data_IF_116022853381
#
_entry.id   IF_116022853381
#
_cell.length_a   1.000
_cell.length_b   1.000
_cell.length_c   1.000
_cell.angle_alpha   90.00
_cell.angle_beta   90.00
_cell.angle_gamma   90.00
#
_symmetry.space_group_name_H-M   'P 1'
#
loop_
_entity.id
_entity.type
_entity.pdbx_description
1 polymer ?
#
# COMPACT_ATOMS: atom_id res chain seq x y z
N UNK A 1 -19.18 -11.73 -3.22
CA UNK A 1 -17.73 -11.02 -3.39
C UNK A 1 -17.38 -10.48 -4.99
N UNK A 2 -17.79 -11.23 -6.26
CA UNK A 2 -17.68 -10.80 -7.52
C UNK A 2 -18.40 -9.30 -7.54
N UNK A 3 -19.41 -8.80 -6.70
CA UNK A 3 -20.25 -7.49 -6.56
C UNK A 3 -19.47 -6.55 -5.75
N UNK A 4 -18.71 -6.83 -5.29
CA UNK A 4 -18.07 -6.25 -4.04
C UNK A 4 -16.48 -5.54 -5.33
N UNK A 5 -16.04 -6.70 -5.67
CA UNK A 5 -14.91 -6.53 -6.69
C UNK A 5 -14.80 -5.45 -7.94
N UNK A 6 -16.16 -6.19 -7.99
CA UNK A 6 -16.96 -4.82 -9.26
C UNK A 6 -17.10 -3.42 -8.88
N UNK A 7 -17.71 -3.71 -7.71
CA UNK A 7 -17.47 -2.32 -6.92
C UNK A 7 -16.62 -1.23 -6.75
N UNK A 8 -15.53 -1.85 -6.08
CA UNK A 8 -14.45 -1.32 -6.28
C UNK A 8 -13.70 -0.73 -7.56
N UNK A 9 -13.73 -1.68 -8.54
CA UNK A 9 -13.53 -1.24 -9.60
C UNK A 9 -14.42 -0.11 -10.36
N UNK A 10 -15.44 -0.03 -9.74
CA UNK A 10 -16.23 0.48 -10.39
C UNK A 10 -15.88 2.14 -9.95
N UNK A 11 -15.47 2.13 -8.85
CA UNK A 11 -15.18 3.54 -8.17
C UNK A 11 -13.53 3.51 -8.82
N UNK A 12 -12.46 3.07 -8.80
CA UNK A 12 -11.56 3.22 -9.69
C UNK A 12 -11.62 3.64 -10.47
N UNK A 13 -12.46 3.11 -11.53
CA UNK A 13 -12.70 3.34 -12.93
C UNK A 13 -12.86 4.56 -13.18
N UNK A 14 -12.50 5.61 -12.21
CA UNK A 14 -12.24 7.12 -12.94
C UNK A 14 -11.36 7.76 -12.12
N UNK A 15 -10.75 7.05 -12.34
CA UNK A 15 -8.89 7.38 -11.18
C UNK A 15 -7.85 8.62 -12.33
N UNK A 16 -8.09 7.92 -13.41
CA UNK A 16 -7.16 9.18 -14.41
C UNK A 16 -7.58 10.87 -14.22
N UNK A 17 -9.04 11.12 -13.94
CA UNK A 17 -9.00 12.44 -14.00
C UNK A 17 -9.30 13.09 -11.92
N UNK A 18 -9.30 11.85 -11.52
CA UNK A 18 -9.42 12.22 -9.83
C UNK A 18 -7.71 12.29 -9.45
N UNK A 19 -7.20 11.50 -10.15
CA UNK A 19 -5.53 11.96 -10.17
C UNK A 19 -4.63 12.89 -10.61
N UNK A 20 -5.63 13.35 -11.82
CA UNK A 20 -5.28 14.66 -12.54
C UNK A 20 -5.04 15.94 -11.36
N UNK A 21 -6.77 15.88 -10.93
CA UNK A 21 -6.50 16.76 -10.03
C UNK A 21 -6.23 16.44 -8.81
N UNK A 22 -6.05 15.53 -8.00
CA UNK A 22 -4.84 15.19 -6.74
C UNK A 22 -3.41 15.86 -6.91
N UNK A 23 -3.17 15.66 -8.06
CA UNK A 23 -1.55 15.98 -8.31
C UNK A 23 -1.62 17.35 -8.69
N UNK A 24 -3.06 18.14 -9.26
CA UNK A 24 -3.07 19.50 -9.25
C UNK A 24 -2.35 20.45 -7.65
N UNK A 25 -2.98 19.70 -6.19
CA UNK A 25 -2.40 20.46 -5.36
C UNK A 25 -1.11 20.72 -5.02
N UNK A 26 -0.09 20.05 -5.23
CA UNK A 26 1.48 19.92 -4.84
C UNK A 26 2.13 20.58 -6.01
N UNK A 27 1.45 21.10 -7.73
CA UNK A 27 1.53 22.12 -8.22
C UNK A 27 1.15 23.51 -8.31
N UNK A 28 0.03 24.02 -7.58
CA UNK A 28 -0.54 24.76 -6.66
C UNK A 28 0.52 25.85 -5.72
N UNK A 29 0.71 24.56 -4.87
CA UNK A 29 1.55 24.88 -3.38
C UNK A 29 3.10 25.45 -3.95
N UNK A 30 3.64 24.27 -4.85
CA UNK A 30 4.94 24.87 -5.18
C UNK A 30 5.18 26.43 -6.64
N UNK A 31 3.97 26.59 -6.65
CA UNK A 31 3.97 27.85 -7.53
C UNK A 31 3.89 28.90 -6.55
N UNK A 32 2.65 28.93 -5.41
CA UNK A 32 2.95 29.71 -4.62
C UNK A 32 4.20 30.27 -3.54
N UNK A 33 4.94 29.13 -3.42
CA UNK A 33 5.98 29.37 -2.84
C UNK A 33 7.04 29.46 -3.61
N UNK A 34 7.09 29.16 -4.72
CA UNK A 34 7.95 30.36 -5.96
C UNK A 34 7.37 31.77 -6.50
N UNK A 35 6.46 31.99 -6.37
CA UNK A 35 5.72 33.37 -6.53
C UNK A 35 6.20 34.29 -4.87
N UNK A 36 6.30 33.90 -4.00
CA UNK A 36 6.56 34.87 -2.52
C UNK A 36 7.79 34.92 -2.94
N UNK A 37 8.58 33.67 -3.11
CA UNK A 37 10.13 33.85 -3.26
C UNK A 37 10.61 35.04 -4.59
N UNK A 38 9.94 35.15 -5.07
CA UNK A 38 9.96 35.80 -6.44
C UNK A 38 9.58 37.16 -6.41
N UNK A 39 9.08 37.14 -4.88
CA UNK A 39 8.79 38.47 -4.40
C UNK A 39 7.59 39.27 -5.42
N UNK A 40 6.87 38.39 -6.07
CA UNK A 40 5.64 38.76 -7.11
C UNK A 40 4.48 39.33 -6.20
N UNK A 41 3.42 40.11 -6.94
CA UNK A 41 2.38 41.00 -5.98
C UNK A 41 1.76 40.48 -5.69
N UNK A 42 0.71 40.97 -4.10
CA UNK A 42 -0.22 40.44 -3.62
C UNK A 42 -1.44 39.73 -4.28
N UNK A 43 -1.97 40.39 -5.55
CA UNK A 43 -2.62 40.33 -6.00
C UNK A 43 -2.63 38.44 -7.03
N UNK A 44 -1.30 38.46 -7.14
CA UNK A 44 -0.34 37.27 -7.82
C UNK A 44 -0.57 36.23 -6.48
N UNK A 45 -0.28 36.44 -5.69
CA UNK A 45 -0.36 35.13 -4.44
C UNK A 45 -1.53 35.18 -3.98
N UNK A 46 -2.60 36.09 -3.54
CA UNK A 46 -4.24 36.25 -3.82
C UNK A 46 -5.05 35.39 -4.70
N UNK A 47 -4.81 34.72 -5.72
CA UNK A 47 -4.61 33.90 -7.00
C UNK A 47 -4.23 32.26 -6.78
N UNK A 48 -2.95 32.78 -6.36
CA UNK A 48 -2.30 31.15 -6.08
C UNK A 48 -2.79 30.72 -4.81
N UNK A 49 -2.87 31.13 -3.37
CA UNK A 49 -3.57 31.08 -2.23
C UNK A 49 -4.94 30.60 -2.66
N UNK A 50 -6.07 31.20 -3.71
CA UNK A 50 -7.38 30.33 -3.59
C UNK A 50 -7.12 29.29 -4.64
N UNK A 51 -6.11 28.94 -4.94
CA UNK A 51 -5.68 27.68 -5.94
C UNK A 51 -5.33 26.13 -5.45
N UNK A 52 -4.03 26.82 -3.84
CA UNK A 52 -3.88 25.97 -2.96
C UNK A 52 -5.08 25.29 -2.47
N UNK A 53 -6.01 26.13 -1.24
CA UNK A 53 -7.16 25.75 -0.77
C UNK A 53 -7.96 25.17 -1.90
N UNK A 54 -8.07 25.12 -3.09
CA UNK A 54 -9.16 23.94 -3.79
C UNK A 54 -8.09 23.23 -3.87
N UNK A 55 -7.05 22.88 -4.26
CA UNK A 55 -5.88 21.77 -4.41
C UNK A 55 -6.17 21.01 -3.20
N UNK A 56 -6.02 21.27 -1.60
CA UNK A 56 -6.23 20.98 -0.53
C UNK A 56 -7.52 20.20 -0.26
N UNK A 57 -8.45 20.78 -1.05
CA UNK A 57 -10.22 20.14 -0.95
C UNK A 57 -9.91 18.91 -1.91
N UNK A 58 -9.21 18.97 -2.74
CA UNK A 58 -9.09 17.74 -3.76
C UNK A 58 -8.42 16.92 -2.99
N UNK A 59 -7.33 17.41 -2.73
CA UNK A 59 -6.63 16.29 -1.48
C UNK A 59 -7.16 15.38 -0.70
N UNK A 60 -8.06 16.23 0.12
CA UNK A 60 -9.14 15.14 1.02
C UNK A 60 -10.00 14.34 0.66
N UNK A 61 -10.75 14.84 -0.71
CA UNK A 61 -11.68 13.66 -1.81
C UNK A 61 -10.93 12.39 -2.30
N UNK A 62 -9.58 12.74 -2.81
CA UNK A 62 -8.46 11.64 -3.31
C UNK A 62 -8.88 10.51 -2.31
N UNK A 63 -7.90 11.27 -0.68
CA UNK A 63 -7.85 10.36 0.35
C UNK A 63 -9.53 9.57 0.89
N UNK A 64 -10.44 9.89 0.46
CA UNK A 64 -11.96 9.19 1.00
C UNK A 64 -11.77 8.11 0.21
N UNK A 65 -11.48 8.34 -1.35
CA UNK A 65 -11.13 7.87 -2.56
C UNK A 65 -10.44 5.99 -2.15
N UNK A 66 -9.52 6.77 -1.89
CA UNK A 66 -8.40 5.33 -1.21
C UNK A 66 -8.96 4.85 -0.22
N UNK A 67 -9.43 5.19 0.73
CA UNK A 67 -10.31 4.61 1.86
C UNK A 67 -11.24 3.90 1.73
N UNK A 68 -12.11 4.27 1.14
CA UNK A 68 -13.41 3.80 0.60
C UNK A 68 -13.09 2.54 -0.59
N UNK A 69 -12.14 2.20 -1.61
CA UNK A 69 -11.71 1.32 -2.77
C UNK A 69 -11.19 0.46 -1.84
N UNK A 70 -10.02 0.83 -0.75
CA UNK A 70 -9.43 -0.13 0.44
C UNK A 70 -10.36 -1.07 1.23
N UNK A 71 -11.33 -0.59 1.23
CA UNK A 71 -12.70 -1.14 2.14
C UNK A 71 -13.20 -2.32 1.24
N UNK A 72 -13.66 -1.56 0.22
CA UNK A 72 -13.92 -2.36 -0.84
C UNK A 72 -13.71 -3.63 -1.33
N UNK A 73 -12.18 -3.78 -1.53
CA UNK A 73 -11.09 -4.81 -2.18
C UNK A 73 -10.63 -5.65 -0.77
N UNK A 74 -10.75 -5.24 0.86
CA UNK A 74 -9.90 -6.27 1.98
C UNK A 74 -11.66 -6.86 2.28
N UNK A 75 -12.76 -6.41 2.09
CA UNK A 75 -14.00 -7.36 2.36
C UNK A 75 -13.79 -8.47 1.40
N UNK A 76 -13.35 -7.78 0.06
CA UNK A 76 -13.42 -8.94 -1.13
C UNK A 76 -12.25 -9.83 -0.97
N UNK A 77 -11.07 -9.32 -0.35
CA UNK A 77 -9.55 -10.35 -0.21
C UNK A 77 -10.44 -11.34 1.11
N UNK A 78 -11.01 -10.77 2.02
CA UNK A 78 -11.34 -11.91 3.53
C UNK A 78 -12.49 -12.71 2.77
N UNK A 79 -13.20 -12.17 2.41
CA UNK A 79 -14.13 -14.11 1.15
C UNK A 79 -13.42 -14.89 0.14
N UNK A 80 -12.16 -14.12 -0.27
CA UNK A 80 -11.31 -14.74 -0.91
C UNK A 80 -10.70 -16.12 -0.25
N UNK A 81 -10.30 -15.01 0.92
CA UNK A 81 -9.49 -15.70 1.86
C UNK A 81 -9.95 -17.37 2.62
N UNK A 82 -10.98 -16.67 3.03
CA UNK A 82 -12.48 -17.58 3.34
C UNK A 82 -12.46 -19.16 2.32
N UNK A 83 -12.95 -18.90 1.05
CA UNK A 83 -13.02 -19.84 0.22
C UNK A 83 -11.41 -20.60 -0.26
N UNK A 84 -10.47 -20.14 0.18
CA UNK A 84 -8.87 -20.46 -0.41
C UNK A 84 -8.65 -21.55 1.00
N UNK A 85 -8.77 -21.30 2.14
CA UNK A 85 -9.23 -22.08 3.25
C UNK A 85 -9.89 -23.34 3.30
N UNK A 86 -10.96 -23.21 2.35
CA UNK A 86 -12.14 -24.51 2.08
C UNK A 86 -11.18 -25.27 0.99
N UNK A 87 -10.27 -24.85 0.12
CA UNK A 87 -10.23 -25.22 -0.62
C UNK A 87 -8.55 -25.71 -0.99
N UNK A 88 -8.15 -24.87 0.47
CA UNK A 88 -6.51 -25.54 0.77
C UNK A 88 -6.45 -27.15 1.84
N UNK A 89 -8.00 -27.08 2.09
CA UNK A 89 -7.98 -28.53 2.99
C UNK A 89 -7.75 -29.38 1.99
N UNK A 90 -8.58 -29.11 0.93
CA UNK A 90 -9.09 -30.27 0.08
C UNK A 90 -7.40 -30.71 -1.14
N UNK A 91 -6.74 -29.49 -0.94
CA UNK A 91 -5.52 -29.88 -1.82
C UNK A 91 -4.17 -30.01 -0.80
N UNK A 92 -4.56 -30.03 -0.12
CA UNK A 92 -3.67 -30.83 1.39
C UNK A 92 -3.54 -32.04 1.38
N UNK A 93 -4.52 -32.73 0.66
CA UNK A 93 -5.04 -34.19 0.91
C UNK A 93 -3.93 -34.74 -0.54
N UNK A 94 -4.57 -33.95 -1.28
CA UNK A 94 -4.25 -34.26 -2.67
C UNK A 94 -2.27 -33.96 -2.89
N UNK A 95 -1.85 -33.12 -2.29
CA UNK A 95 -0.35 -32.63 -2.55
C UNK A 95 0.74 -33.65 -1.57
N UNK A 96 0.12 -34.45 -0.86
CA UNK A 96 0.50 -35.37 0.34
C UNK A 96 0.74 -37.03 -0.94
N UNK A 97 -0.31 -36.97 -2.20
CA UNK A 97 -0.27 -37.34 -2.87
C UNK A 97 1.36 -37.58 -3.89
N UNK A 98 1.54 -36.54 -4.02
CA UNK A 98 2.65 -35.44 -4.87
C UNK A 98 3.80 -35.60 -4.36
N UNK A 99 4.27 -35.52 -3.31
CA UNK A 99 5.36 -35.05 -2.68
C UNK A 99 5.84 -36.30 -2.88
N UNK A 100 5.28 -37.29 -2.51
CA UNK A 100 6.38 -38.71 -2.56
C UNK A 100 6.98 -38.90 -4.48
N UNK A 101 6.60 -38.29 -5.16
CA UNK A 101 6.87 -38.37 -6.42
C UNK A 101 8.14 -37.33 -6.86
N UNK A 102 8.38 -36.43 -6.09
CA UNK A 102 8.99 -34.96 -6.47
C UNK A 102 10.27 -34.74 -5.81
N UNK A 103 10.82 -35.29 -4.69
CA UNK A 103 12.24 -35.00 -4.18
C UNK A 103 13.26 -35.02 -4.76
N UNK A 104 13.38 -33.81 -5.85
CA UNK A 104 14.69 -34.63 -7.18
C UNK A 104 14.88 -32.95 -7.70
N UNK A 105 16.05 -31.80 -7.06
CA UNK A 105 16.40 -31.49 -8.03
C UNK A 105 16.46 -29.86 -7.77
N UNK A 106 16.91 -28.87 -7.03
CA UNK A 106 16.95 -27.04 -7.54
C UNK A 106 18.21 -26.72 -6.69
N UNK A 107 19.29 -26.16 -7.20
CA UNK A 107 20.34 -25.59 -6.34
C UNK A 107 21.03 -24.54 -7.25
N UNK A 108 20.76 -23.20 -7.37
CA UNK A 108 21.68 -21.93 -7.16
C UNK A 108 21.46 -20.77 -7.24
N UNK A 109 21.90 -19.81 -6.45
CA UNK A 109 22.20 -17.86 -6.96
C UNK A 109 23.12 -17.04 -6.84
N UNK A 110 22.41 -15.75 -7.00
CA UNK A 110 23.52 -14.24 -6.76
C UNK A 110 24.10 -13.60 -7.65
N UNK A 111 24.79 -12.27 -7.33
CA UNK A 111 23.57 -11.06 -6.72
C UNK A 111 24.85 -9.78 -6.87
N UNK A 112 24.25 -8.47 -7.17
CA UNK A 112 24.53 -7.11 -7.22
C UNK A 112 25.73 -6.48 -7.65
N UNK A 113 25.76 -5.32 -7.27
CA UNK A 113 25.51 -3.98 -6.81
C UNK A 113 26.53 -2.37 -7.19
N UNK A 114 25.55 -1.44 -6.79
CA UNK A 114 26.64 -0.43 -6.71
C UNK A 114 26.82 0.96 -7.62
N UNK A 115 26.51 2.45 -7.80
CA UNK A 115 26.72 3.33 -6.72
C UNK A 115 27.29 4.37 -7.06
N UNK A 116 26.78 5.76 -7.56
CA UNK A 116 25.84 6.73 -6.32
C UNK A 116 26.22 8.66 -6.48
N UNK A 117 25.62 9.31 -5.76
CA UNK A 117 26.06 11.24 -5.75
C UNK A 117 25.64 12.04 -7.24
N UNK A 118 25.31 13.43 -6.61
CA UNK A 118 25.91 13.72 -5.65
C UNK A 118 24.90 14.73 -4.76
N UNK A 119 24.78 15.75 -4.51
CA UNK A 119 24.73 16.50 -3.09
C UNK A 119 24.19 17.63 -2.74
N UNK A 120 22.74 17.28 -2.50
CA UNK A 120 21.86 18.37 -1.85
C UNK A 120 21.24 18.16 -0.37
N UNK A 121 22.18 17.47 0.60
CA UNK A 121 22.56 16.09 1.50
C UNK A 121 21.74 16.88 2.70
N UNK A 122 22.26 17.57 3.37
CA UNK A 122 22.21 17.61 5.18
C UNK A 122 20.64 18.34 4.76
N UNK A 123 19.71 18.98 4.49
CA UNK A 123 18.13 19.10 4.72
C UNK A 123 17.49 17.65 3.97
N UNK A 124 17.77 17.37 2.70
CA UNK A 124 16.88 16.53 2.37
C UNK A 124 17.53 15.05 2.79
N UNK A 125 19.02 15.31 3.62
CA UNK A 125 19.28 13.78 4.09
C UNK A 125 18.80 13.81 5.66
N UNK A 126 18.39 14.71 6.09
CA UNK A 126 17.45 14.92 7.41
C UNK A 126 16.22 14.50 7.26
N UNK A 127 16.14 14.57 6.30
CA UNK A 127 14.19 14.33 5.91
C UNK A 127 14.50 12.89 5.72
N UNK A 128 15.34 12.63 4.73
CA UNK A 128 15.76 11.07 3.87
C UNK A 128 16.18 9.98 5.01
N UNK A 129 17.09 10.53 5.82
CA UNK A 129 17.15 9.41 7.20
C UNK A 129 16.14 9.38 7.84
N UNK A 130 15.45 10.34 8.78
CA UNK A 130 14.51 10.14 9.18
C UNK A 130 13.22 9.77 8.61
N UNK A 131 13.17 9.77 7.24
CA UNK A 131 11.47 9.12 6.36
C UNK A 131 12.39 7.64 6.36
N UNK A 132 13.49 7.24 5.92
CA UNK A 132 13.77 5.79 5.63
C UNK A 132 13.73 5.05 7.10
N UNK A 133 14.09 6.06 8.22
CA UNK A 133 14.16 4.66 9.46
C UNK A 133 12.49 4.87 9.80
N UNK A 134 12.23 6.02 10.54
CA UNK A 134 10.82 6.10 10.71
C UNK A 134 9.38 5.99 10.08
N UNK A 135 10.12 5.39 8.92
CA UNK A 135 8.80 4.39 7.95
C UNK A 135 9.37 2.96 7.53
N UNK A 136 10.02 2.44 8.19
CA UNK A 136 10.53 0.88 8.75
C UNK A 136 9.48 0.37 9.96
N UNK A 137 9.01 0.80 10.82
CA UNK A 137 8.23 0.39 11.86
C UNK A 137 7.34 0.13 11.64
N UNK A 138 6.47 1.16 11.07
CA UNK A 138 5.12 0.81 10.40
C UNK A 138 4.70 0.12 9.44
N UNK A 139 6.13 0.13 8.57
CA UNK A 139 5.94 -1.39 7.49
C UNK A 139 6.44 -2.41 8.01
N UNK A 140 7.27 -2.50 8.83
CA UNK A 140 7.30 -3.98 9.42
C UNK A 140 6.19 -4.60 10.37
N UNK A 141 5.57 -3.36 11.10
CA UNK A 141 4.21 -3.80 11.80
C UNK A 141 2.74 -4.79 10.68
N UNK A 142 2.57 -3.47 9.43
CA UNK A 142 1.69 -4.35 8.90
C UNK A 142 2.06 -5.23 7.86
N UNK A 143 3.35 -5.41 7.87
CA UNK A 143 4.00 -6.42 6.75
C UNK A 143 4.09 -8.15 7.48
N UNK A 144 4.64 -8.11 9.36
CA UNK A 144 4.94 -8.96 9.86
C UNK A 144 3.38 -9.11 10.52
N UNK A 145 2.40 -8.13 10.77
CA UNK A 145 1.12 -8.55 11.53
C UNK A 145 0.46 -9.22 11.05
N UNK A 146 0.39 -10.03 9.87
CA UNK A 146 -0.35 -10.95 9.04
C UNK A 146 0.59 -12.45 9.27
N UNK A 147 1.67 -12.85 9.54
CA UNK A 147 2.46 -13.89 9.32
C UNK A 147 2.54 -13.90 11.19
N UNK A 148 2.77 -13.11 12.11
CA UNK A 148 2.93 -13.17 13.64
C UNK A 148 1.12 -13.77 13.65
N UNK A 149 0.43 -13.46 13.43
CA UNK A 149 -1.24 -13.79 13.63
C UNK A 149 -1.35 -15.20 13.49
N UNK A 150 -0.95 -14.86 11.64
CA UNK A 150 -1.44 -16.36 11.10
C UNK A 150 0.09 -17.46 11.29
N UNK A 151 1.10 -17.45 12.17
CA UNK A 151 1.72 -18.67 12.90
C UNK A 151 1.47 -18.59 14.41
N UNK A 152 1.26 -17.77 14.88
CA UNK A 152 0.95 -17.46 16.51
C UNK A 152 -0.36 -18.30 16.71
N UNK A 153 -1.61 -18.16 15.74
CA UNK A 153 -3.00 -18.14 16.13
C UNK A 153 -3.29 -19.64 15.41
N UNK A 154 -2.60 -19.82 14.20
CA UNK A 154 -2.81 -21.44 13.53
C UNK A 154 -2.33 -22.54 14.21
N UNK A 155 -1.12 -22.30 15.13
CA UNK A 155 -1.09 -23.32 16.42
C UNK A 155 -2.11 -23.47 17.45
N UNK A 156 -2.99 -22.40 17.53
CA UNK A 156 -3.58 -22.21 18.44
C UNK A 156 -4.89 -22.56 18.07
N UNK A 157 -5.70 -22.89 16.26
CA UNK A 157 -6.60 -23.60 15.97
C UNK A 157 -5.95 -25.08 15.59
N UNK A 158 -4.60 -25.16 15.52
CA UNK A 158 -4.14 -26.55 15.09
C UNK A 158 -4.49 -27.60 16.74
N UNK A 159 -3.98 -26.68 17.87
CA UNK A 159 -4.00 -27.19 18.72
C UNK A 159 -5.60 -27.70 19.42
N UNK A 160 -6.59 -26.58 19.04
CA UNK A 160 -7.81 -27.30 19.53
C UNK A 160 -8.55 -28.28 18.77
N UNK A 161 -7.88 -28.92 17.51
CA UNK A 161 -8.48 -29.97 16.57
C UNK A 161 -7.61 -31.23 17.45
N UNK A 162 -6.71 -30.95 17.93
CA UNK A 162 -6.38 -32.14 18.68
C UNK A 162 -6.53 -32.40 20.52
N UNK A 163 -8.22 -32.53 20.81
CA UNK A 163 -8.59 -32.42 22.06
C UNK A 163 -9.48 -33.53 21.46
N UNK A 164 -9.53 -34.80 22.00
CA UNK A 164 -9.76 -36.22 21.81
C UNK A 164 -11.24 -35.81 22.98
N UNK A 165 -12.86 -36.19 22.39
CA UNK A 165 -13.88 -36.44 23.01
C UNK A 165 -15.00 -36.14 21.92
#
# INVERSE_FOLDING_TARGET
MYSVVVAALGMLSTIEPKLAIDAYSPISDNAEGIFAMAGMSHKILERTDALDAAGNTSVSSGKGFAIGSATLVSLALFGAFFSAMTMKSVGSATLKMVEEVRGKFNVIPGLMEKNAKPDYVICVTICTDASIKEMIPPNSLVTLNPLIVGICFNVAGNITAISPK
#
